data_IF_021974830713
#
_entry.id   IF_021974830713
#
_cell.length_a   1.000
_cell.length_b   1.000
_cell.length_c   1.000
_cell.angle_alpha   90.00
_cell.angle_beta   90.00
_cell.angle_gamma   90.00
#
_symmetry.space_group_name_H-M   'P 1'
#
loop_
_entity.id
_entity.type
_entity.pdbx_description
1 polymer ?
#
# COMPACT_ATOMS: atom_id res chain seq x y z
N UNK A 1 -7.88 -5.74 -0.43
CA UNK A 1 -7.07 -5.44 -1.57
C UNK A 1 -7.82 -6.44 -3.42
N UNK A 2 -8.21 -7.42 -2.76
CA UNK A 2 -8.81 -8.07 -4.13
C UNK A 2 -9.71 -7.51 -4.79
N UNK A 3 -10.69 -6.86 -4.10
CA UNK A 3 -11.99 -6.05 -4.31
C UNK A 3 -11.21 -4.35 -4.81
N UNK A 4 -10.08 -3.99 -4.49
CA UNK A 4 -9.39 -2.78 -5.39
C UNK A 4 -8.99 -2.91 -6.45
N UNK A 5 -7.95 -3.98 -6.26
CA UNK A 5 -7.60 -4.93 -7.73
C UNK A 5 -9.10 -4.63 -9.27
N UNK A 6 -10.07 -4.73 -8.90
CA UNK A 6 -11.12 -4.36 -9.82
C UNK A 6 -11.98 -3.60 -9.56
N UNK A 7 -11.69 -2.54 -9.00
CA UNK A 7 -11.96 -1.22 -8.60
C UNK A 7 -12.12 -0.32 -9.95
N UNK A 8 -11.03 -0.16 -10.83
CA UNK A 8 -10.96 0.90 -12.23
C UNK A 8 -10.41 0.07 -13.32
N UNK A 9 -10.52 0.20 -14.61
CA UNK A 9 -10.01 0.06 -15.72
C UNK A 9 -8.46 0.59 -15.88
N UNK A 10 -8.32 1.84 -15.12
CA UNK A 10 -6.70 2.72 -14.72
C UNK A 10 -5.90 1.69 -13.62
N UNK A 11 -4.69 1.22 -14.68
CA UNK A 11 -3.92 0.57 -13.94
C UNK A 11 -3.24 1.44 -12.57
N UNK A 12 -3.57 2.90 -12.92
CA UNK A 12 -3.16 3.61 -11.97
C UNK A 12 -3.93 3.56 -10.43
N UNK A 13 -4.73 4.17 -11.16
CA UNK A 13 -6.31 3.98 -10.12
C UNK A 13 -6.25 2.86 -9.25
N UNK A 14 -6.19 1.32 -9.93
CA UNK A 14 -6.12 0.30 -9.26
C UNK A 14 -4.87 -0.10 -8.20
N UNK A 15 -3.30 0.76 -8.53
CA UNK A 15 -2.23 1.07 -7.55
C UNK A 15 -2.90 1.84 -6.75
N UNK A 16 -3.13 2.82 -6.80
CA UNK A 16 -3.89 3.89 -5.60
C UNK A 16 -4.75 3.48 -4.38
N UNK A 17 -5.87 2.34 -5.23
CA UNK A 17 -6.88 2.00 -4.60
C UNK A 17 -6.32 1.14 -3.71
N UNK A 18 -5.29 0.11 -4.43
CA UNK A 18 -4.68 -1.31 -3.77
C UNK A 18 -3.42 -0.55 -2.24
N UNK A 19 -2.89 0.61 -2.61
CA UNK A 19 -2.11 1.45 -1.71
C UNK A 19 -3.30 2.26 -0.48
N UNK A 20 -4.43 2.68 -0.53
CA UNK A 20 -4.99 2.94 -0.06
C UNK A 20 -5.92 1.96 0.92
N UNK A 21 -6.08 1.15 0.84
CA UNK A 21 -6.51 -0.61 1.32
C UNK A 21 -5.74 -0.98 1.99
N UNK A 22 -4.28 -0.96 1.68
CA UNK A 22 -3.50 -1.44 2.46
C UNK A 22 -3.05 -0.40 3.70
N UNK A 23 -2.99 0.68 3.64
CA UNK A 23 -2.73 1.50 4.33
C UNK A 23 -3.76 1.72 5.50
N UNK A 24 -5.00 1.65 5.45
CA UNK A 24 -6.05 1.78 6.01
C UNK A 24 -6.11 0.30 6.72
N UNK A 25 -5.53 -0.70 6.68
CA UNK A 25 -5.67 -2.00 7.08
C UNK A 25 -4.63 -1.93 7.40
N UNK A 26 -2.97 -1.49 7.31
CA UNK A 26 -2.13 -1.38 8.58
C UNK A 26 -2.57 -0.50 9.41
N UNK A 27 -3.22 0.87 9.11
CA UNK A 27 -3.47 1.61 10.21
C UNK A 27 -4.31 1.25 11.51
N UNK A 28 -5.60 0.58 10.77
CA UNK A 28 -6.63 -0.31 11.89
C UNK A 28 -5.96 -1.42 12.39
N UNK A 29 -4.75 -2.31 11.73
CA UNK A 29 -4.17 -2.99 12.71
C UNK A 29 -3.12 -2.64 13.36
N UNK A 30 -2.86 -1.50 13.42
CA UNK A 30 -2.04 -1.03 14.04
C UNK A 30 -2.27 -0.44 15.72
N UNK A 31 -3.50 0.32 15.00
CA UNK A 31 -4.54 0.65 16.47
C UNK A 31 -5.09 -0.77 16.95
N UNK A 32 -5.75 -1.51 16.38
CA UNK A 32 -6.10 -3.00 16.79
C UNK A 32 -4.96 -3.54 17.82
N UNK A 33 -3.85 -3.74 17.54
CA UNK A 33 -2.92 -4.31 18.11
C UNK A 33 -2.13 -3.52 19.24
N UNK A 34 -2.22 -2.02 19.01
CA UNK A 34 -1.90 -1.12 20.30
C UNK A 34 -3.29 -1.10 21.07
N UNK A 35 -4.29 -2.25 21.11
CA UNK A 35 -5.34 -2.50 22.19
C UNK A 35 -5.39 -3.65 22.47
N UNK A 36 -4.68 -4.55 21.61
CA UNK A 36 -4.64 -5.97 21.96
C UNK A 36 -3.42 -6.10 22.90
N UNK A 37 -2.50 -5.04 22.36
CA UNK A 37 -0.85 -5.73 23.48
C UNK A 37 -0.96 -4.73 24.86
N UNK A 38 -2.41 -4.21 24.92
CA UNK A 38 -3.00 -4.18 26.95
C UNK A 38 -3.99 -5.66 26.75
N UNK A 39 -4.29 -6.02 26.08
CA UNK A 39 -5.09 -7.34 26.84
C UNK A 39 -5.13 -8.55 26.37
N UNK A 40 -4.02 -9.11 25.32
CA UNK A 40 -3.32 -10.02 25.85
C UNK A 40 -3.78 -11.48 24.98
N UNK A 41 -4.36 -11.31 23.82
CA UNK A 41 -4.83 -12.41 22.89
C UNK A 41 -4.52 -12.83 22.04
N UNK A 42 -4.05 -13.68 21.04
CA UNK A 42 -4.24 -13.93 19.63
C UNK A 42 -4.41 -15.39 18.94
N UNK A 43 -5.02 -15.20 17.97
CA UNK A 43 -4.61 -16.00 16.58
C UNK A 43 -5.81 -15.54 15.68
N UNK A 44 -5.21 -15.59 14.30
CA UNK A 44 -5.24 -16.54 13.51
C UNK A 44 -4.85 -16.45 11.97
N UNK A 45 -4.27 -17.28 11.36
CA UNK A 45 -2.85 -17.13 10.35
C UNK A 45 -3.05 -17.96 9.17
N UNK A 46 -4.32 -18.96 9.16
CA UNK A 46 -4.43 -19.67 8.14
C UNK A 46 -4.65 -19.45 6.49
N UNK A 47 -5.83 -18.78 6.43
CA UNK A 47 -6.99 -18.72 5.42
C UNK A 47 -6.67 -17.36 4.73
N UNK A 48 -6.10 -16.22 5.68
CA UNK A 48 -5.42 -15.11 5.20
C UNK A 48 -4.10 -15.38 4.31
N UNK A 49 -3.61 -16.10 4.37
CA UNK A 49 -2.39 -16.59 3.56
C UNK A 49 -2.35 -16.92 2.37
N UNK A 50 -3.19 -17.76 1.92
CA UNK A 50 -3.65 -17.75 0.66
C UNK A 50 -3.99 -16.31 -0.41
N UNK A 51 -5.34 -15.96 0.55
CA UNK A 51 -5.59 -15.02 -0.48
C UNK A 51 -4.49 -14.01 -0.48
N UNK A 52 -3.21 -13.49 0.67
CA UNK A 52 -2.29 -13.00 0.19
C UNK A 52 -1.18 -13.18 -0.54
N UNK A 53 -1.24 -14.18 -0.97
CA UNK A 53 -0.63 -14.65 -2.01
C UNK A 53 -0.90 -14.24 -3.62
N UNK A 54 -2.29 -14.27 -3.64
CA UNK A 54 -3.08 -14.35 -4.47
C UNK A 54 -2.75 -12.69 -4.87
N UNK A 55 -2.94 -12.01 -4.26
CA UNK A 55 -3.20 -10.26 -3.82
C UNK A 55 -1.71 -9.69 -4.53
N UNK A 56 -0.26 -10.45 -3.87
CA UNK A 56 0.50 -9.88 -4.28
C UNK A 56 0.94 -10.39 -6.03
N UNK A 57 0.80 -11.33 -6.15
CA UNK A 57 1.01 -11.70 -7.75
C UNK A 57 0.14 -11.06 -8.86
N UNK A 58 -0.90 -10.31 -8.15
CA UNK A 58 -1.93 -9.36 -8.86
C UNK A 58 -1.11 -8.35 -9.11
N UNK A 59 -0.13 -7.78 -7.88
CA UNK A 59 0.05 -6.19 -7.62
C UNK A 59 1.28 -6.54 -8.41
N UNK A 60 2.18 -7.41 -8.03
CA UNK A 60 3.44 -8.03 -8.78
C UNK A 60 3.36 -7.46 -10.85
N UNK A 61 2.13 -7.94 -11.19
CA UNK A 61 1.42 -8.02 -12.60
C UNK A 61 0.94 -6.58 -12.84
N UNK A 62 0.26 -6.09 -11.93
CA UNK A 62 0.09 -4.72 -12.21
C UNK A 62 1.67 -3.81 -12.33
N UNK A 63 2.22 -3.60 -11.35
CA UNK A 63 3.56 -3.04 -11.42
C UNK A 63 4.64 -3.14 -13.15
N UNK A 64 4.30 -4.53 -13.32
CA UNK A 64 5.03 -4.86 -14.75
C UNK A 64 4.55 -4.35 -15.67
N UNK A 65 2.88 -4.39 -15.61
CA UNK A 65 2.24 -3.73 -16.38
C UNK A 65 2.76 -2.42 -16.97
N UNK A 66 2.40 -1.50 -15.55
CA UNK A 66 2.69 0.06 -15.61
C UNK A 66 4.21 0.26 -16.05
N UNK A 67 5.25 -0.03 -15.90
CA UNK A 67 6.49 -0.59 -16.31
C UNK A 67 6.59 -1.12 -17.49
N UNK A 68 5.73 -1.53 -18.11
CA UNK A 68 5.99 -2.23 -19.67
C UNK A 68 5.53 -1.05 -20.64
N UNK A 69 4.27 -0.69 -20.30
CA UNK A 69 3.46 0.85 -20.77
C UNK A 69 4.39 2.08 -20.71
N UNK A 70 6.25 1.98 -19.76
CA UNK A 70 6.74 3.34 -19.42
C UNK A 70 6.07 4.53 -18.59
N UNK A 71 5.14 4.42 -18.04
CA UNK A 71 4.48 5.15 -16.65
C UNK A 71 5.07 4.92 -15.57
N UNK A 72 5.95 3.62 -15.36
CA UNK A 72 6.65 3.50 -13.78
C UNK A 72 8.26 3.22 -14.68
N UNK A 73 9.16 3.64 -13.81
CA UNK A 73 10.48 3.72 -14.31
C UNK A 73 10.41 2.12 -14.35
N UNK A 74 11.19 1.62 -15.27
CA UNK A 74 12.09 0.50 -15.48
C UNK A 74 13.13 0.07 -15.01
N UNK A 75 13.73 1.30 -14.40
CA UNK A 75 15.31 1.12 -14.29
C UNK A 75 15.10 0.53 -12.56
N UNK A 76 13.95 0.78 -11.80
CA UNK A 76 13.16 0.16 -10.82
C UNK A 76 12.53 -1.43 -10.49
N UNK A 77 13.92 -2.33 -9.74
CA UNK A 77 13.47 -3.94 -9.33
C UNK A 77 11.58 -3.40 -9.16
N UNK A 78 10.70 -4.57 -9.60
CA UNK A 78 9.79 -4.23 -8.98
C UNK A 78 9.53 -4.62 -7.76
N UNK A 79 10.63 -5.37 -6.53
CA UNK A 79 11.02 -5.78 -5.47
C UNK A 79 11.40 -4.41 -4.85
N UNK A 80 12.35 -3.69 -5.17
CA UNK A 80 12.27 -2.19 -4.80
C UNK A 80 10.74 -1.62 -4.32
N UNK A 81 10.29 -1.84 -5.73
CA UNK A 81 8.74 -0.49 -5.73
C UNK A 81 7.99 -1.19 -4.42
N UNK A 82 7.89 -2.76 -4.66
CA UNK A 82 7.09 -3.61 -3.26
C UNK A 82 7.72 -3.32 -1.69
N UNK A 83 8.74 -2.94 -1.89
CA UNK A 83 9.79 -1.98 -0.37
C UNK A 83 9.29 -1.14 -0.26
N UNK A 84 9.53 -0.22 -1.17
CA UNK A 84 8.69 1.16 -1.40
C UNK A 84 7.32 1.37 -0.43
N UNK A 85 6.66 0.32 -1.09
CA UNK A 85 5.12 0.44 -1.14
C UNK A 85 4.86 -0.15 0.38
N UNK A 86 5.28 -1.06 1.30
CA UNK A 86 5.25 -0.87 2.23
C UNK A 86 5.72 -0.03 3.11
N UNK A 87 6.88 0.23 3.06
CA UNK A 87 7.76 1.51 3.83
C UNK A 87 7.07 2.24 3.59
N UNK A 88 6.51 2.66 3.12
CA UNK A 88 5.84 4.05 3.16
C UNK A 88 4.81 3.79 3.84
N UNK A 89 3.80 3.08 4.25
CA UNK A 89 2.33 2.69 4.79
C UNK A 89 2.80 2.66 6.51
N UNK A 90 4.27 2.08 6.74
CA UNK A 90 4.88 2.12 7.88
C UNK A 90 5.40 3.32 8.22
N UNK A 91 5.60 3.91 7.58
CA UNK A 91 6.13 5.41 7.50
C UNK A 91 4.23 6.39 8.09
N UNK A 92 3.76 6.34 7.41
CA UNK A 92 2.27 7.13 7.13
C UNK A 92 1.56 6.22 8.56
N UNK A 93 1.64 5.02 9.25
CA UNK A 93 1.27 4.54 10.53
C UNK A 93 2.36 4.93 11.83
N UNK A 94 3.15 5.66 11.12
CA UNK A 94 4.27 6.50 12.36
C UNK A 94 4.11 7.53 12.83
N UNK A 95 3.68 8.40 11.57
CA UNK A 95 2.94 9.66 11.11
C UNK A 95 1.87 10.05 12.50
N UNK A 96 1.11 8.99 11.84
CA UNK A 96 -0.32 9.03 12.38
C UNK A 96 -0.44 8.68 14.11
N UNK A 97 0.97 7.76 14.36
CA UNK A 97 1.20 7.73 16.02
C UNK A 97 1.31 8.61 16.79
N UNK A 98 2.55 9.46 16.14
CA UNK A 98 2.91 10.83 16.43
C UNK A 98 2.16 12.02 16.98
N UNK A 99 1.22 12.17 15.92
CA UNK A 99 0.14 13.39 15.92
C UNK A 99 0.68 14.67 15.32
N UNK A 100 1.65 14.12 14.38
CA UNK A 100 2.41 15.57 14.01
C UNK A 100 2.01 15.76 12.92
N UNK A 101 0.92 15.15 11.98
CA UNK A 101 0.90 15.15 10.88
C UNK A 101 -0.97 15.02 11.03
N UNK A 102 -1.94 15.74 10.33
CA UNK A 102 -3.07 15.21 10.04
C UNK A 102 -3.24 14.26 9.58
N UNK A 103 -4.22 13.06 9.74
CA UNK A 103 -4.89 12.06 9.34
C UNK A 103 -5.42 12.50 7.65
N UNK A 104 -5.84 13.19 7.83
CA UNK A 104 -6.54 13.77 5.70
C UNK A 104 -5.54 14.03 5.23
N UNK A 105 -4.42 14.15 5.64
CA UNK A 105 -3.06 14.68 4.93
C UNK A 105 -2.41 13.38 4.98
N UNK A 106 -2.07 13.04 5.94
CA UNK A 106 -1.16 11.55 5.84
C UNK A 106 -1.53 10.77 4.39
N UNK A 107 -2.89 10.38 4.29
CA UNK A 107 -3.22 9.81 2.92
C UNK A 107 -2.68 10.35 2.01
N UNK A 108 -2.81 11.62 1.56
CA UNK A 108 -2.36 12.16 0.49
C UNK A 108 -1.13 11.92 -0.06
N UNK A 109 -0.45 12.80 1.66
CA UNK A 109 1.48 12.56 1.51
C UNK A 109 2.23 11.36 0.92
N UNK A 110 1.33 10.18 1.83
CA UNK A 110 2.13 8.96 1.64
C UNK A 110 2.08 8.36 0.53
N UNK A 111 0.86 8.45 -0.81
CA UNK A 111 0.43 7.92 -1.97
C UNK A 111 1.47 9.04 -2.73
N UNK A 112 1.23 10.14 -2.76
CA UNK A 112 2.31 11.36 -3.10
C UNK A 112 3.69 10.87 -3.13
N UNK A 113 3.95 10.87 -2.27
CA UNK A 113 5.96 10.40 -1.94
C UNK A 113 5.59 9.25 -2.49
N UNK A 114 5.06 8.25 -2.69
CA UNK A 114 4.66 7.07 -3.27
C UNK A 114 5.46 6.87 -4.84
N UNK A 115 4.51 7.67 -5.29
CA UNK A 115 4.02 7.59 -6.68
C UNK A 115 5.24 8.31 -7.02
N UNK A 116 5.36 9.59 -6.41
CA UNK A 116 6.64 9.97 -7.27
C UNK A 116 8.07 9.39 -6.96
N UNK A 117 8.19 8.30 -6.02
CA UNK A 117 9.59 7.79 -5.78
C UNK A 117 9.47 6.66 -6.66
N UNK A 118 8.42 6.61 -7.96
CA UNK A 118 8.40 5.46 -8.52
C UNK A 118 8.21 5.78 -10.39
N UNK A 119 8.22 7.33 -10.27
CA UNK A 119 8.36 8.01 -11.47
C UNK A 119 6.86 8.15 -12.08
N UNK A 120 5.77 8.07 -11.39
CA UNK A 120 4.48 8.32 -12.15
C UNK A 120 4.67 10.25 -11.48
N UNK A 121 4.46 10.85 -12.55
CA UNK A 121 4.07 12.09 -12.71
C UNK A 121 3.02 12.79 -12.59
N UNK A 122 2.92 13.93 -11.57
CA UNK A 122 1.05 14.49 -11.38
C UNK A 122 1.00 15.06 -11.49
N UNK A 123 1.64 15.72 -13.23
CA UNK A 123 1.08 16.51 -14.51
C UNK A 123 0.45 15.91 -15.31
N UNK A 124 0.01 14.73 -15.62
CA UNK A 124 -0.59 13.86 -16.96
C UNK A 124 -2.04 14.24 -17.11
#
# INVERSE_FOLDING_TARGET
>A
MGEAYGSSTNPIEQLEAMFYTALFVGIEYSFVKKLFNRSGYGQTLESERLDYESVKEKWFRLIAGLQNSGVINKALPISWIYNLFGGMIDIAIQAQASGDVAINEITSLSWNSFQGSIGIDQNS
#
